data_IF_043394077489
#
_entry.id   IF_043394077489
#
_cell.length_a   1.000
_cell.length_b   1.000
_cell.length_c   1.000
_cell.angle_alpha   90.00
_cell.angle_beta   90.00
_cell.angle_gamma   90.00
#
_symmetry.space_group_name_H-M   'P 1'
#
loop_
_entity.id
_entity.type
_entity.pdbx_description
1 polymer ?
#
# COMPACT_ATOMS: atom_id res chain seq x y z
N UNK A 1 -17.16 -7.10 -16.68
CA UNK A 1 -17.00 -6.17 -17.00
C UNK A 1 -16.62 -4.78 -16.36
N UNK A 2 -16.78 -5.11 -14.55
CA UNK A 2 -16.44 -4.26 -13.39
C UNK A 2 -15.81 -4.50 -13.09
N UNK A 3 -14.63 -5.65 -13.13
CA UNK A 3 -13.37 -5.79 -12.67
C UNK A 3 -12.53 -5.04 -13.35
N UNK A 4 -12.52 -4.79 -14.87
CA UNK A 4 -11.40 -4.06 -15.76
C UNK A 4 -11.80 -3.37 -16.01
N UNK A 5 -13.20 -2.21 -15.96
CA UNK A 5 -13.22 -0.88 -15.95
C UNK A 5 -13.01 -0.32 -14.44
N UNK A 6 -13.51 -0.77 -13.30
CA UNK A 6 -13.29 0.01 -12.23
C UNK A 6 -12.02 -0.20 -11.19
N UNK A 7 -12.04 -2.00 -11.17
CA UNK A 7 -10.22 -2.36 -10.75
C UNK A 7 -9.05 -2.23 -11.10
N UNK A 8 -9.62 -2.11 -12.65
CA UNK A 8 -7.82 -1.90 -13.65
C UNK A 8 -7.79 -0.27 -13.96
N UNK A 9 -8.66 0.04 -15.18
CA UNK A 9 -8.92 1.11 -15.79
C UNK A 9 -8.55 2.55 -14.71
N UNK A 10 -9.53 2.60 -13.78
CA UNK A 10 -9.48 3.29 -12.57
C UNK A 10 -8.31 3.78 -12.06
N UNK A 11 -8.35 2.49 -11.64
CA UNK A 11 -7.07 2.53 -10.12
C UNK A 11 -5.42 2.72 -10.88
N UNK A 12 -5.22 2.54 -12.32
CA UNK A 12 -4.11 2.61 -13.55
C UNK A 12 -4.07 4.41 -13.75
N UNK A 13 -5.58 4.70 -13.92
CA UNK A 13 -5.45 6.04 -14.20
C UNK A 13 -5.02 6.86 -12.84
N UNK A 14 -5.47 6.73 -11.93
CA UNK A 14 -5.36 6.99 -10.46
C UNK A 14 -3.95 6.61 -10.06
N UNK A 15 -3.54 6.19 -10.19
CA UNK A 15 -2.07 5.54 -9.60
C UNK A 15 -0.83 6.72 -10.78
N UNK A 16 -0.62 6.41 -12.07
CA UNK A 16 -0.49 7.21 -12.87
C UNK A 16 -0.33 8.80 -12.78
N UNK A 17 -1.61 9.46 -12.06
CA UNK A 17 -1.71 10.81 -11.91
C UNK A 17 -0.93 11.01 -10.20
N UNK A 18 -1.12 10.07 -9.23
CA UNK A 18 -0.33 9.84 -8.30
C UNK A 18 0.96 10.31 -8.13
N UNK A 19 1.67 9.00 -9.41
CA UNK A 19 3.24 9.06 -9.59
C UNK A 19 3.49 10.35 -10.57
N UNK A 20 2.57 10.93 -10.95
CA UNK A 20 2.85 12.13 -11.59
C UNK A 20 3.20 13.29 -10.69
N UNK A 21 2.39 13.36 -9.44
CA UNK A 21 2.24 14.47 -8.08
C UNK A 21 3.22 14.19 -7.16
N UNK A 22 3.91 13.24 -6.77
CA UNK A 22 4.75 12.40 -6.13
C UNK A 22 6.42 12.04 -6.56
N UNK A 23 7.13 12.82 -6.11
CA UNK A 23 8.60 12.21 -6.11
C UNK A 23 8.38 10.81 -6.84
N UNK A 24 9.67 10.42 -7.56
CA UNK A 24 9.26 8.85 -7.83
C UNK A 24 9.62 8.12 -6.71
N UNK A 25 10.51 8.56 -5.66
CA UNK A 25 10.98 7.75 -4.35
C UNK A 25 9.83 7.12 -3.47
N UNK A 26 8.80 8.70 -3.51
CA UNK A 26 8.01 7.91 -2.57
C UNK A 26 6.87 7.67 -2.97
N UNK A 27 6.20 7.33 -4.28
CA UNK A 27 5.75 6.45 -4.52
C UNK A 27 6.03 5.47 -4.37
N UNK A 28 7.08 4.46 -4.84
CA UNK A 28 7.74 3.05 -4.15
C UNK A 28 7.37 2.97 -2.95
N UNK A 29 7.07 4.09 -1.99
CA UNK A 29 6.71 3.30 -0.87
C UNK A 29 5.18 3.37 -0.54
N UNK A 30 4.68 3.73 -1.14
CA UNK A 30 3.19 3.65 -1.40
C UNK A 30 2.73 2.19 -1.94
N UNK A 31 3.57 1.11 -2.05
CA UNK A 31 3.33 0.16 -2.41
C UNK A 31 3.09 -0.89 -1.12
N UNK A 32 3.76 -0.54 -0.51
CA UNK A 32 4.40 -1.17 0.88
C UNK A 32 2.71 -0.93 1.92
N UNK A 33 2.36 -0.17 1.19
CA UNK A 33 1.06 0.05 1.99
C UNK A 33 -0.08 -0.70 1.49
N UNK A 34 -0.34 -1.49 0.64
CA UNK A 34 -0.66 -2.61 -0.20
C UNK A 34 -1.34 -3.87 0.83
N UNK A 35 -0.21 -4.60 1.70
CA UNK A 35 -0.35 -5.50 2.40
C UNK A 35 -1.56 -4.93 3.85
N UNK A 36 -1.38 -3.57 3.87
CA UNK A 36 -1.43 -2.85 5.36
C UNK A 36 -3.19 -3.04 4.82
N UNK A 37 -3.51 -2.35 3.55
CA UNK A 37 -4.90 -2.01 3.35
C UNK A 37 -5.32 -3.57 2.90
N UNK A 38 -4.97 -4.33 2.60
CA UNK A 38 -5.14 -5.87 2.18
C UNK A 38 -5.79 -6.56 3.28
N UNK A 39 -4.92 -6.49 4.05
CA UNK A 39 -5.27 -7.22 5.38
C UNK A 39 -6.21 -6.95 6.32
N UNK A 40 -6.36 -5.46 6.02
CA UNK A 40 -7.12 -4.27 6.93
C UNK A 40 -8.41 -4.69 6.61
N UNK A 41 -8.81 -5.02 5.31
CA UNK A 41 -9.69 -5.41 4.40
C UNK A 41 -10.15 -6.82 4.92
N UNK A 42 -9.22 -7.17 4.16
CA UNK A 42 -9.37 -8.91 5.07
C UNK A 42 -9.90 -8.84 6.40
N UNK A 43 -9.47 -8.22 7.40
CA UNK A 43 -10.04 -8.56 8.99
C UNK A 43 -11.82 -7.85 8.87
N UNK A 44 -11.86 -6.40 8.24
CA UNK A 44 -13.17 -5.96 8.23
C UNK A 44 -14.22 -6.96 7.38
N UNK A 45 -13.89 -7.19 6.32
CA UNK A 45 -14.94 -7.77 4.97
C UNK A 45 -14.91 -9.42 5.25
N UNK A 46 -13.55 -10.23 5.31
CA UNK A 46 -13.48 -11.38 5.75
C UNK A 46 -13.87 -12.14 6.57
N UNK A 47 -13.47 -11.41 8.15
CA UNK A 47 -13.35 -11.50 9.24
C UNK A 47 -12.09 -12.67 9.69
N UNK A 48 -10.75 -11.87 8.85
CA UNK A 48 -9.31 -12.85 8.88
C UNK A 48 -9.23 -12.26 10.18
N UNK A 49 -8.43 -13.27 11.29
CA UNK A 49 -7.87 -13.20 12.24
C UNK A 49 -6.36 -12.43 12.06
N UNK A 50 -6.32 -11.03 12.55
CA UNK A 50 -5.06 -10.60 12.49
C UNK A 50 -3.97 -10.97 13.34
N UNK A 51 -3.00 -12.13 12.79
CA UNK A 51 -1.72 -12.86 13.64
C UNK A 51 -0.75 -11.60 13.91
N UNK A 52 -0.02 -12.39 14.74
CA UNK A 52 1.47 -11.52 15.34
C UNK A 52 2.09 -11.41 14.21
N UNK A 53 1.95 -12.26 13.40
CA UNK A 53 3.52 -12.45 12.02
C UNK A 53 2.74 -10.86 11.46
N UNK A 54 1.34 -10.70 10.78
CA UNK A 54 1.43 -9.83 10.26
C UNK A 54 1.59 -8.21 11.07
N UNK A 55 1.71 -7.95 12.35
CA UNK A 55 2.45 -7.15 13.20
C UNK A 55 3.26 -6.83 13.33
N UNK A 56 3.97 -7.87 12.58
CA UNK A 56 5.52 -7.73 12.63
C UNK A 56 5.80 -7.39 11.63
N UNK A 57 5.08 -8.08 10.36
CA UNK A 57 5.56 -7.23 9.15
C UNK A 57 5.22 -5.50 8.84
N UNK A 58 3.98 -5.43 9.17
CA UNK A 58 3.20 -4.33 9.58
C UNK A 58 4.61 -3.03 9.85
N UNK A 59 5.18 -3.52 11.42
CA UNK A 59 6.36 -2.98 11.81
C UNK A 59 7.56 -2.39 11.07
N UNK A 60 8.34 -4.13 10.17
CA UNK A 60 8.92 -3.72 9.56
C UNK A 60 8.48 -2.90 8.28
N UNK A 61 7.86 -2.93 7.78
CA UNK A 61 7.43 -1.89 6.72
C UNK A 61 7.30 -0.38 7.35
N UNK A 62 6.72 0.12 8.55
CA UNK A 62 6.75 1.02 9.39
C UNK A 62 8.45 1.63 8.81
N UNK A 63 8.98 0.34 9.67
CA UNK A 63 10.14 0.97 9.69
C UNK A 63 11.05 1.35 8.62
N UNK A 64 10.91 0.65 7.38
CA UNK A 64 11.09 0.51 6.30
C UNK A 64 10.94 1.64 5.44
N UNK A 65 10.23 2.35 5.57
CA UNK A 65 9.58 3.68 5.26
C UNK A 65 10.12 4.70 6.04
N UNK A 66 10.08 4.55 7.16
CA UNK A 66 10.81 5.72 8.52
C UNK A 66 12.64 5.52 7.77
N UNK A 67 12.80 4.59 7.85
CA UNK A 67 14.39 5.14 7.13
C UNK A 67 14.67 5.19 5.84
N UNK A 68 13.65 4.54 5.11
CA UNK A 68 13.68 5.43 3.35
C UNK A 68 13.43 6.88 3.34
N UNK A 69 12.54 7.45 4.28
CA UNK A 69 12.12 8.76 4.39
C UNK A 69 13.78 9.72 5.21
N UNK A 70 14.22 8.86 5.85
CA UNK A 70 15.34 9.77 6.34
C UNK A 70 16.27 9.70 6.08
N UNK A 71 16.88 8.53 5.33
CA UNK A 71 18.46 8.59 4.83
C UNK A 71 17.85 9.19 3.08
N UNK A 72 16.91 9.80 2.58
CA UNK A 72 16.34 10.43 1.34
C UNK A 72 16.65 12.07 1.29
N UNK A 73 16.56 12.42 2.87
CA UNK A 73 16.82 13.51 2.57
C UNK A 73 18.68 13.90 2.90
#
# INVERSE_FOLDING_TARGET
MYLGLISTALTFVLWNRGVQMLNAATSGLYFLFQPVVGSLLGWLCLGEQITWSFLLGLVLIATSIWVSIRFAD
#
